data_IF_518583236443
#
_entry.id   IF_518583236443
#
_cell.length_a   1.000
_cell.length_b   1.000
_cell.length_c   1.000
_cell.angle_alpha   90.00
_cell.angle_beta   90.00
_cell.angle_gamma   90.00
#
_symmetry.space_group_name_H-M   'P 1'
#
loop_
_entity.id
_entity.type
_entity.pdbx_description
1 polymer ?
#
# COMPACT_ATOMS: atom_id res chain seq x y z
N UNK A 1 -15.76 4.55 -0.15
CA UNK A 1 -15.41 3.48 -0.74
C UNK A 1 -14.21 2.54 -0.22
N UNK A 2 -14.38 1.44 0.03
CA UNK A 2 -13.14 0.73 0.24
C UNK A 2 -12.48 0.21 -1.36
N UNK A 3 -10.63 0.53 -1.71
CA UNK A 3 -10.11 0.36 -2.50
C UNK A 3 -9.61 -0.93 -2.54
N UNK A 4 -10.26 -1.97 -3.22
CA UNK A 4 -10.09 -3.17 -3.66
C UNK A 4 -8.92 -3.45 -4.30
N UNK A 5 -7.56 -4.18 -4.05
CA UNK A 5 -6.32 -4.47 -4.71
C UNK A 5 -6.46 -5.70 -4.78
N UNK A 6 -5.83 -6.64 -6.14
CA UNK A 6 -5.32 -7.46 -6.18
C UNK A 6 -4.03 -7.46 -6.45
N UNK A 7 -3.23 -8.98 -5.57
CA UNK A 7 -2.37 -9.24 -5.56
C UNK A 7 -1.94 -9.30 -7.48
N UNK A 8 -0.25 -9.13 -7.95
CA UNK A 8 -0.02 -9.85 -9.01
C UNK A 8 0.48 -11.41 -9.15
N UNK A 9 0.98 -11.27 -7.86
CA UNK A 9 2.06 -12.63 -7.17
C UNK A 9 1.16 -13.75 -6.94
N UNK A 10 -0.21 -13.38 -5.85
CA UNK A 10 -1.08 -14.93 -5.17
C UNK A 10 -2.06 -14.12 -6.26
N UNK A 11 -2.94 -13.35 -6.78
CA UNK A 11 -4.52 -13.16 -7.21
C UNK A 11 -5.04 -12.82 -6.04
N UNK A 12 -4.79 -12.64 -4.53
CA UNK A 12 -5.59 -12.63 -3.90
C UNK A 12 -6.07 -10.91 -3.75
N UNK A 13 -7.33 -10.39 -3.26
CA UNK A 13 -8.12 -9.36 -3.14
C UNK A 13 -8.13 -8.94 -1.96
N UNK A 14 -7.88 -7.49 -1.10
CA UNK A 14 -8.24 -7.08 -0.03
C UNK A 14 -7.93 -5.98 -0.19
N UNK A 15 -8.74 -5.10 0.76
CA UNK A 15 -8.92 -3.75 1.03
C UNK A 15 -7.48 -3.09 0.83
N UNK A 16 -7.03 -2.15 0.41
CA UNK A 16 -5.69 -1.39 0.43
C UNK A 16 -5.88 -0.85 2.41
N UNK A 17 -6.54 -0.73 2.59
CA UNK A 17 -6.37 0.21 3.81
C UNK A 17 -5.93 -0.84 5.13
N UNK A 18 -6.60 -2.38 4.44
CA UNK A 18 -6.42 -3.62 5.78
C UNK A 18 -4.69 -3.74 5.12
N UNK A 19 -4.37 -4.07 3.99
CA UNK A 19 -3.36 -4.31 3.93
C UNK A 19 -2.37 -3.42 4.23
N UNK A 20 -2.54 -1.82 4.25
CA UNK A 20 -1.59 -0.99 5.13
C UNK A 20 -1.59 -0.62 6.42
N UNK A 21 -2.81 -1.38 7.17
CA UNK A 21 -2.82 -1.70 8.73
C UNK A 21 -1.78 -2.68 9.11
N UNK A 22 -1.99 -3.86 8.18
CA UNK A 22 -1.37 -4.88 9.02
C UNK A 22 0.37 -4.90 8.20
N UNK A 23 0.92 -5.00 6.83
CA UNK A 23 1.92 -4.95 6.54
C UNK A 23 2.72 -4.11 6.68
N UNK A 24 2.36 -2.63 6.65
CA UNK A 24 3.03 -1.12 6.49
C UNK A 24 3.27 -0.86 8.22
N UNK A 25 2.66 -1.46 8.99
CA UNK A 25 2.34 -1.32 10.82
C UNK A 25 3.84 -0.66 11.09
N UNK A 26 4.34 0.29 11.05
CA UNK A 26 4.80 1.35 11.72
C UNK A 26 5.29 2.64 10.55
N UNK A 27 4.69 2.20 9.09
CA UNK A 27 4.86 3.64 8.24
C UNK A 27 3.93 4.73 8.35
N UNK A 28 4.34 5.89 8.54
CA UNK A 28 3.29 7.09 8.84
C UNK A 28 3.08 7.58 7.61
N UNK A 29 4.00 7.02 6.58
CA UNK A 29 3.24 7.15 5.03
C UNK A 29 1.85 6.88 4.64
N UNK A 30 1.51 5.36 5.20
CA UNK A 30 1.14 4.38 4.77
C UNK A 30 -0.39 4.93 5.42
N UNK A 31 -0.26 5.50 6.72
CA UNK A 31 -1.56 6.48 7.72
C UNK A 31 -2.19 7.12 6.59
N UNK A 32 -1.13 8.62 6.50
CA UNK A 32 -1.78 9.33 5.60
C UNK A 32 -2.13 9.34 4.49
N UNK A 33 -1.84 8.08 3.33
CA UNK A 33 -2.37 7.75 1.97
C UNK A 33 -0.95 8.41 0.91
N UNK A 34 -0.03 8.85 1.63
CA UNK A 34 0.75 9.46 0.65
C UNK A 34 2.24 8.17 0.05
N UNK A 35 1.71 6.96 0.35
CA UNK A 35 2.27 5.62 0.18
C UNK A 35 2.20 5.17 -0.87
N UNK A 36 2.53 5.32 -2.68
CA UNK A 36 2.32 4.92 -3.66
C UNK A 36 2.23 3.52 -3.36
N UNK A 37 2.81 2.81 -2.70
CA UNK A 37 3.23 0.87 -2.78
C UNK A 37 2.21 0.13 -2.08
N UNK A 38 2.09 -0.71 -2.08
CA UNK A 38 1.21 -2.43 -0.80
C UNK A 38 1.75 -2.94 -1.05
N UNK A 39 1.61 -3.32 0.08
CA UNK A 39 2.51 -4.79 0.32
C UNK A 39 0.86 -5.54 0.83
N UNK A 40 1.46 -7.06 0.21
CA UNK A 40 0.45 -7.98 0.16
C UNK A 40 0.72 -9.00 1.65
N UNK A 41 -0.81 -8.30 2.63
CA UNK A 41 -0.81 -9.24 3.50
C UNK A 41 -0.45 -10.91 3.69
N UNK A 42 -0.60 -11.48 2.08
CA UNK A 42 -0.64 -12.98 2.35
C UNK A 42 0.65 -13.36 1.78
N UNK A 43 1.31 -12.95 1.07
CA UNK A 43 3.04 -13.25 0.45
C UNK A 43 3.81 -12.23 0.91
N UNK A 44 3.48 -11.46 1.13
CA UNK A 44 4.68 -10.27 1.33
C UNK A 44 5.26 -9.72 0.14
N UNK A 45 4.52 -9.80 -1.05
CA UNK A 45 4.86 -8.97 -2.37
C UNK A 45 4.51 -7.37 -1.92
N UNK A 46 5.42 -6.54 -2.22
CA UNK A 46 5.45 -5.21 -2.17
C UNK A 46 5.55 -4.47 -3.71
N UNK A 47 4.06 -4.30 -3.99
CA UNK A 47 4.43 -3.62 -5.48
C UNK A 47 3.40 -2.19 -5.70
N UNK A 48 3.58 -1.16 -6.73
CA UNK A 48 3.07 -0.20 -6.75
C UNK A 48 1.87 -0.36 -7.30
N UNK A 49 0.99 1.29 -6.59
CA UNK A 49 -0.61 0.87 -7.37
C UNK A 49 -0.27 2.08 -8.14
N UNK A 50 -0.85 1.72 -9.50
CA UNK A 50 -0.47 2.08 -10.25
C UNK A 50 -2.11 3.23 -10.07
N UNK A 51 -1.74 4.66 -10.05
CA UNK A 51 -3.17 5.68 -9.69
C UNK A 51 -2.34 6.64 -8.72
N UNK A 52 -1.36 6.47 -7.84
CA UNK A 52 -1.11 7.96 -7.73
C UNK A 52 0.40 7.77 -7.51
N UNK A 53 0.83 9.31 -7.98
CA UNK A 53 2.42 9.21 -8.20
C UNK A 53 2.99 9.05 -6.55
N UNK A 54 3.54 7.88 -6.24
CA UNK A 54 4.49 8.00 -5.08
C UNK A 54 5.35 9.20 -5.08
N UNK A 55 5.11 9.99 -4.21
CA UNK A 55 5.86 11.29 -3.94
C UNK A 55 7.22 10.87 -3.18
N UNK A 56 7.95 10.25 -3.38
CA UNK A 56 9.90 9.65 -2.71
C UNK A 56 10.14 10.67 -1.79
N UNK A 57 9.49 11.84 -1.51
CA UNK A 57 10.18 13.27 -0.98
C UNK A 57 9.19 14.04 -0.31
N UNK A 58 8.74 14.36 0.50
CA UNK A 58 8.16 15.06 1.43
C UNK A 58 9.31 14.80 2.84
N UNK A 59 10.58 14.29 2.38
CA UNK A 59 11.07 15.36 3.61
C UNK A 59 10.80 17.12 3.31
N UNK A 60 9.99 17.75 3.74
CA UNK A 60 10.30 18.79 3.90
C UNK A 60 9.20 19.17 5.48
N UNK A 61 9.59 19.07 6.74
CA UNK A 61 10.89 20.16 6.91
C UNK A 61 11.46 19.46 8.38
#
# INVERSE_FOLDING_TARGET
MARLVMCPRCGHRFSLSYARLTSCSGCRYSVFGECGYVRCPYCGHEFPLSGEPGNPGKLRL
#
